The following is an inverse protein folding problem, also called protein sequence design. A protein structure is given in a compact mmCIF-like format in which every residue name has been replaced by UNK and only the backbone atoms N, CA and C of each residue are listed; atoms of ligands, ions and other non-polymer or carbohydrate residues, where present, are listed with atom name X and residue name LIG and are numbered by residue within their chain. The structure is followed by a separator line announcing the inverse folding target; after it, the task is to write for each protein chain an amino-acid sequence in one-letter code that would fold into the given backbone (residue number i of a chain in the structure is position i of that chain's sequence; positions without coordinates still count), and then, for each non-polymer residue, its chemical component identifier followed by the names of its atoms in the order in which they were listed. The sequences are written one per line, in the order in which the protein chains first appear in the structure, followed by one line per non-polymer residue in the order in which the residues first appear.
data_IF_253388462659
#
_entry.id   IF_253388462659
#
_cell.length_a   1.000
_cell.length_b   1.000
_cell.length_c   1.000
_cell.angle_alpha   90.00
_cell.angle_beta   90.00
_cell.angle_gamma   90.00
#
_symmetry.space_group_name_H-M   'P 1'
#
loop_
_entity.id
_entity.type
_entity.pdbx_description
1 polymer ?
#
# COMPACT_ATOMS: atom_id res chain seq x y z
N UNK A 1 23.06 -64.38 14.12
CA UNK A 1 22.31 -64.04 12.96
C UNK A 1 20.67 -63.70 12.69
N UNK A 2 20.17 -62.99 14.28
CA UNK A 2 18.76 -62.75 14.80
C UNK A 2 18.94 -60.90 15.00
N UNK A 3 19.72 -60.00 14.80
CA UNK A 3 20.01 -58.63 15.44
C UNK A 3 19.86 -57.63 14.24
N UNK A 4 20.36 -58.37 12.80
CA UNK A 4 20.86 -57.16 11.94
C UNK A 4 19.30 -57.12 11.16
N UNK A 5 18.07 -58.48 11.28
CA UNK A 5 16.40 -58.05 10.58
C UNK A 5 15.83 -57.05 11.42
N UNK A 6 16.17 -56.49 12.70
CA UNK A 6 15.46 -55.37 13.06
C UNK A 6 15.49 -54.03 13.06
N UNK A 7 16.73 -53.71 13.00
CA UNK A 7 17.29 -52.24 12.52
C UNK A 7 16.92 -52.27 10.96
N UNK A 8 16.65 -53.01 10.11
CA UNK A 8 16.33 -52.95 8.60
C UNK A 8 14.98 -52.30 8.75
N UNK A 9 13.87 -53.11 9.03
CA UNK A 9 12.94 -53.07 9.38
C UNK A 9 12.06 -52.39 9.49
N UNK A 10 12.61 -51.26 10.89
CA UNK A 10 12.66 -49.77 11.08
C UNK A 10 12.66 -48.89 10.92
N UNK A 11 14.55 -48.75 9.89
CA UNK A 11 14.19 -47.43 9.04
C UNK A 11 13.37 -48.09 7.34
N UNK A 12 12.79 -49.34 7.14
CA UNK A 12 11.97 -49.68 5.66
C UNK A 12 10.33 -49.07 6.51
N UNK A 13 9.84 -49.09 7.52
CA UNK A 13 8.28 -48.78 7.47
C UNK A 13 8.64 -47.35 8.44
N UNK A 14 9.45 -46.60 8.60
CA UNK A 14 9.24 -45.19 8.67
C UNK A 14 9.58 -44.40 7.05
N UNK A 15 9.93 -44.76 5.96
CA UNK A 15 9.71 -44.51 4.57
C UNK A 15 8.45 -44.84 4.05
N UNK A 16 7.88 -45.77 4.36
CA UNK A 16 6.23 -46.08 3.91
C UNK A 16 5.22 -45.34 4.20
N UNK A 17 5.43 -44.71 5.15
CA UNK A 17 4.33 -43.66 5.52
C UNK A 17 4.59 -41.83 5.37
N UNK A 18 5.25 -41.41 4.22
CA UNK A 18 5.47 -40.53 4.06
C UNK A 18 4.80 -40.60 2.57
N UNK A 19 3.62 -40.66 2.94
CA UNK A 19 2.23 -40.45 2.40
C UNK A 19 2.49 -38.86 1.06
N UNK A 20 2.71 -39.44 -1.07
CA UNK A 20 3.43 -38.33 -1.36
C UNK A 20 2.32 -37.16 -1.75
N UNK A 21 1.21 -37.18 -1.12
CA UNK A 21 0.17 -36.19 -1.17
C UNK A 21 0.93 -35.17 0.46
N UNK A 22 1.07 -35.79 1.51
CA UNK A 22 1.77 -35.53 2.76
C UNK A 22 2.52 -34.66 2.57
N UNK A 23 3.74 -35.13 2.23
CA UNK A 23 4.95 -34.26 1.97
C UNK A 23 4.99 -33.43 1.10
N UNK A 24 3.97 -33.27 -0.18
CA UNK A 24 3.66 -31.61 -0.97
C UNK A 24 3.02 -30.97 0.09
N UNK A 25 2.05 -31.39 0.81
CA UNK A 25 0.97 -30.69 1.62
C UNK A 25 1.95 -29.99 2.41
N UNK A 26 3.13 -30.23 3.32
CA UNK A 26 3.56 -29.46 4.13
C UNK A 26 5.28 -28.87 3.41
N UNK A 27 5.55 -28.79 2.24
CA UNK A 27 6.13 -28.20 1.42
C UNK A 27 5.56 -27.14 1.00
N UNK A 28 4.03 -27.53 0.46
CA UNK A 28 3.32 -26.53 -0.09
C UNK A 28 2.95 -25.00 1.36
N UNK A 29 2.98 -26.01 2.14
CA UNK A 29 2.70 -25.07 3.54
C UNK A 29 3.81 -24.26 4.14
N UNK A 30 5.10 -24.66 3.68
CA UNK A 30 6.33 -23.64 3.94
C UNK A 30 6.91 -22.72 2.93
N UNK A 31 6.25 -22.78 1.55
CA UNK A 31 6.04 -22.16 0.94
C UNK A 31 5.74 -20.68 0.78
N UNK A 32 4.45 -20.70 1.22
CA UNK A 32 3.12 -19.55 1.32
C UNK A 32 3.44 -18.91 2.93
N UNK A 33 2.57 -17.31 2.74
CA UNK A 33 2.22 -17.43 3.93
C UNK A 33 0.43 -17.95 3.70
N UNK A 34 0.08 -18.69 4.77
CA UNK A 34 -0.97 -18.86 5.33
C UNK A 34 -1.93 -17.75 5.79
N UNK A 35 -3.53 -17.50 6.12
CA UNK A 35 -4.07 -16.74 6.48
C UNK A 35 -5.00 -17.48 7.71
N UNK A 36 -5.56 -17.02 8.70
CA UNK A 36 -6.38 -17.58 9.78
C UNK A 36 -7.36 -18.44 9.07
N UNK A 37 -7.95 -17.91 7.95
CA UNK A 37 -8.83 -18.77 7.20
C UNK A 37 -8.15 -19.87 6.42
N UNK A 38 -6.78 -20.40 6.13
CA UNK A 38 -6.85 -21.21 5.95
C UNK A 38 -6.16 -20.83 4.13
N UNK A 39 -6.58 -19.49 3.89
CA UNK A 39 -6.30 -19.28 2.28
C UNK A 39 -4.86 -18.71 2.11
N UNK A 40 -4.86 -18.60 1.01
CA UNK A 40 -2.85 -18.53 0.47
C UNK A 40 -3.54 -16.72 -0.10
N UNK A 41 -3.35 -15.50 0.72
CA UNK A 41 -3.92 -14.24 -0.05
C UNK A 41 -2.94 -13.71 -1.13
N UNK A 42 -1.69 -14.18 -0.89
CA UNK A 42 -0.93 -13.83 -2.02
C UNK A 42 -0.05 -15.09 -3.07
N UNK A 43 -0.55 -14.96 -4.32
CA UNK A 43 0.00 -16.22 -5.06
C UNK A 43 0.64 -15.62 -5.99
N UNK A 44 1.60 -16.91 -6.59
CA UNK A 44 2.77 -16.68 -7.94
C UNK A 44 1.74 -16.87 -8.72
N UNK A 45 2.13 -16.94 -10.21
CA UNK A 45 1.64 -17.18 -11.18
C UNK A 45 1.58 -19.15 -11.55
N UNK A 46 0.48 -19.64 -11.80
CA UNK A 46 0.40 -20.83 -11.84
C UNK A 46 1.76 -21.91 -12.57
N UNK A 47 3.09 -21.37 -13.28
CA UNK A 47 3.45 -21.38 -13.46
C UNK A 47 4.82 -22.04 -12.62
N UNK A 48 5.47 -20.61 -12.13
CA UNK A 48 5.89 -20.54 -10.60
C UNK A 48 5.67 -21.50 -9.80
N UNK A 49 4.42 -21.40 -9.40
CA UNK A 49 3.86 -22.51 -8.28
C UNK A 49 4.25 -23.40 -8.78
N UNK A 50 4.39 -24.55 -9.95
CA UNK A 50 4.37 -25.42 -10.16
C UNK A 50 5.90 -25.83 -10.33
N UNK A 51 6.82 -24.89 -11.18
CA UNK A 51 8.24 -25.20 -10.56
C UNK A 51 8.62 -25.12 -9.59
N UNK A 52 8.26 -24.16 -8.74
CA UNK A 52 9.08 -24.05 -6.96
C UNK A 52 8.47 -25.23 -6.31
N UNK A 53 7.75 -26.53 -6.73
CA UNK A 53 7.45 -27.51 -6.03
C UNK A 53 8.45 -28.42 -6.30
N UNK A 54 9.09 -28.30 -7.91
CA UNK A 54 9.98 -28.89 -8.03
C UNK A 54 11.66 -28.24 -7.50
N UNK A 55 11.49 -27.50 -7.45
CA UNK A 55 12.66 -26.55 -6.74
C UNK A 55 12.98 -27.04 -5.36
N UNK A 56 14.71 -26.70 -5.41
CA UNK A 56 14.85 -26.75 -3.92
C UNK A 56 15.06 -25.31 -3.15
N UNK A 57 14.81 -25.28 -1.92
CA UNK A 57 14.64 -24.43 -0.70
C UNK A 57 16.01 -22.97 -1.49
N UNK A 58 17.02 -23.96 -1.34
CA UNK A 58 18.20 -23.08 -2.02
C UNK A 58 18.34 -22.55 -3.55
N UNK A 59 17.78 -22.87 -3.81
CA UNK A 59 17.76 -22.65 -5.44
C UNK A 59 16.45 -21.87 -5.67
N UNK A 60 15.44 -21.79 -4.90
CA UNK A 60 14.25 -20.45 -4.35
C UNK A 60 14.97 -18.83 -4.16
N UNK A 61 15.83 -19.24 -3.08
CA UNK A 61 16.82 -18.49 -2.39
C UNK A 61 17.42 -17.81 -3.74
N UNK A 62 18.46 -18.64 -4.49
CA UNK A 62 19.30 -18.01 -5.07
C UNK A 62 18.10 -17.10 -6.70
N UNK A 63 17.45 -17.25 -6.48
CA UNK A 63 16.49 -16.95 -7.93
C UNK A 63 15.89 -15.61 -6.84
N UNK A 64 15.34 -15.66 -6.34
CA UNK A 64 14.88 -14.12 -5.26
C UNK A 64 15.83 -13.31 -5.25
N UNK A 65 16.59 -14.16 -4.88
CA UNK A 65 18.33 -12.84 -4.90
C UNK A 65 18.64 -12.42 -5.96
N UNK A 66 18.71 -13.45 -7.05
CA UNK A 66 19.03 -12.56 -8.25
C UNK A 66 18.26 -11.29 -8.77
N UNK A 67 16.77 -12.31 -8.47
CA UNK A 67 15.99 -10.96 -8.60
C UNK A 67 16.31 -9.36 -8.11
N UNK A 68 16.27 -9.73 -6.73
CA UNK A 68 16.53 -8.66 -6.12
C UNK A 68 17.67 -7.84 -6.13
N UNK A 69 18.98 -7.92 -6.84
CA UNK A 69 20.51 -7.35 -7.44
C UNK A 69 20.09 -7.09 -8.32
N UNK A 70 18.81 -7.43 -9.09
CA UNK A 70 18.80 -6.67 -10.44
C UNK A 70 17.66 -5.12 -9.71
N UNK A 71 16.68 -5.31 -8.89
CA UNK A 71 15.86 -4.50 -8.40
C UNK A 71 16.49 -3.38 -7.83
N UNK A 72 17.77 -3.37 -6.81
CA UNK A 72 18.31 -2.91 -5.86
C UNK A 72 19.86 -3.19 -6.11
N UNK A 73 20.34 -2.77 -6.65
CA UNK A 73 21.54 -2.85 -7.31
C UNK A 73 23.11 -2.66 -6.33
N UNK A 74 22.73 -1.67 -5.90
CA UNK A 74 23.02 -1.04 -4.93
C UNK A 74 23.42 -1.16 -3.19
N UNK A 75 22.28 -1.95 -3.22
CA UNK A 75 22.08 -3.27 -1.68
C UNK A 75 22.96 -4.12 -1.83
N UNK A 76 23.80 -4.47 -0.75
CA UNK A 76 24.54 -5.65 -0.36
C UNK A 76 23.92 -6.88 -0.05
N UNK A 77 22.98 -7.42 -0.80
CA UNK A 77 21.96 -8.93 -0.49
C UNK A 77 22.69 -10.24 -0.64
N UNK A 78 22.39 -10.76 1.02
CA UNK A 78 23.49 -12.06 0.44
C UNK A 78 22.70 -13.07 0.77
N UNK A 79 21.53 -12.94 1.80
CA UNK A 79 20.68 -13.38 2.32
C UNK A 79 19.12 -13.31 2.56
N UNK A 80 18.40 -13.73 3.48
CA UNK A 80 16.80 -13.14 4.06
C UNK A 80 17.05 -13.31 5.63
N UNK A 81 17.97 -13.02 6.08
CA UNK A 81 17.68 -12.58 7.58
C UNK A 81 18.62 -11.49 8.01
N UNK A 82 19.77 -11.17 7.96
CA UNK A 82 20.69 -10.15 8.47
C UNK A 82 20.88 -8.72 7.03
N UNK A 83 20.64 -9.22 6.20
CA UNK A 83 21.02 -8.23 5.01
C UNK A 83 19.15 -7.29 5.30
N UNK A 84 18.42 -7.88 5.65
CA UNK A 84 16.60 -7.14 5.66
C UNK A 84 16.87 -6.70 7.07
N UNK A 85 16.98 -7.17 8.66
CA UNK A 85 17.15 -6.64 9.40
C UNK A 85 16.83 -5.32 9.88
N UNK A 86 17.96 -4.19 9.37
CA UNK A 86 17.76 -2.99 9.28
C UNK A 86 16.72 -2.37 8.91
N UNK A 87 15.73 -3.18 8.34
CA UNK A 87 14.82 -2.15 7.33
C UNK A 87 14.96 -1.52 5.91
N UNK A 88 16.07 -0.96 5.61
CA UNK A 88 17.15 -0.22 4.93
C UNK A 88 16.98 -0.58 3.31
N UNK A 89 17.04 -2.03 3.43
CA UNK A 89 16.95 -2.84 2.31
C UNK A 89 15.34 -3.08 1.66
N UNK A 90 14.53 -3.29 2.62
CA UNK A 90 13.08 -2.83 2.06
C UNK A 90 12.28 -1.87 1.71
N UNK A 91 13.11 -0.68 2.12
CA UNK A 91 12.51 0.55 2.00
C UNK A 91 13.19 0.71 0.81
N UNK A 92 14.38 0.85 0.08
CA UNK A 92 15.08 0.65 -0.70
C UNK A 92 14.42 -0.56 -2.32
N UNK A 93 13.93 -0.98 -2.03
CA UNK A 93 13.37 -2.42 -2.37
C UNK A 93 12.27 -1.75 -2.77
N UNK A 94 10.74 -1.51 -1.68
CA UNK A 94 9.92 -0.47 -2.27
C UNK A 94 9.71 0.46 -3.64
N UNK A 95 11.13 1.43 -2.98
CA UNK A 95 11.23 2.68 -3.87
C UNK A 95 11.59 2.58 -5.02
N UNK A 96 12.43 1.03 -5.08
CA UNK A 96 12.50 0.66 -6.60
C UNK A 96 11.52 0.08 -7.22
N UNK A 97 10.60 -0.65 -7.14
CA UNK A 97 9.26 -0.83 -7.51
C UNK A 97 8.23 0.21 -7.56
N UNK A 98 8.18 1.00 -6.91
CA UNK A 98 7.11 1.89 -6.97
C UNK A 98 8.02 3.37 -6.68
N UNK A 99 8.74 4.25 -6.95
CA UNK A 99 9.09 5.88 -6.78
C UNK A 99 8.15 6.98 -6.02
N UNK A 100 8.92 7.02 -5.14
CA UNK A 100 8.04 8.12 -4.47
C UNK A 100 7.37 7.81 -2.84
N UNK A 101 7.75 6.25 -2.69
CA UNK A 101 7.13 5.69 -1.42
C UNK A 101 7.97 5.55 -0.36
N UNK A 102 9.62 6.02 -0.70
CA UNK A 102 10.59 5.75 0.50
C UNK A 102 11.41 6.47 -0.38
N UNK A 103 11.69 7.79 -0.76
CA UNK A 103 12.43 8.99 -1.34
C UNK A 103 13.61 8.73 -0.67
N UNK A 104 12.82 9.29 0.94
CA UNK A 104 14.53 9.65 2.12
C UNK A 104 15.09 8.26 2.17
N UNK A 105 14.62 6.98 2.12
CA UNK A 105 15.29 5.72 2.15
C UNK A 105 17.28 5.97 2.61
N UNK A 106 17.43 6.99 2.07
CA UNK A 106 19.26 6.94 1.40
C UNK A 106 19.68 7.68 2.96
N UNK A 107 18.76 8.48 3.53
CA UNK A 107 19.64 8.81 4.96
C UNK A 107 18.56 8.75 5.95
N UNK A 108 18.22 7.34 5.68
CA UNK A 108 17.36 6.31 7.07
C UNK A 108 18.78 5.63 7.83
N UNK A 109 18.63 5.66 9.35
CA UNK A 109 19.89 5.48 10.36
C UNK A 109 19.76 4.47 10.34
N UNK A 110 21.12 3.44 10.12
CA UNK A 110 20.91 1.91 10.15
C UNK A 110 20.36 1.22 12.01
N UNK A 111 20.37 2.12 13.12
CA UNK A 111 20.66 1.93 14.53
C UNK A 111 19.61 1.87 14.93
N UNK A 112 18.14 2.83 13.81
CA UNK A 112 16.79 2.94 13.66
C UNK A 112 15.88 1.76 13.31
N UNK A 113 16.32 0.03 13.41
CA UNK A 113 16.01 -1.30 13.24
C UNK A 113 14.36 -1.17 13.21
N UNK A 114 13.93 -1.28 14.26
CA UNK A 114 12.28 -1.51 14.72
C UNK A 114 11.65 -0.25 13.93
N UNK A 115 12.13 1.07 13.54
CA UNK A 115 11.58 2.03 12.81
C UNK A 115 11.27 1.77 11.72
N UNK A 116 12.35 1.43 11.20
CA UNK A 116 12.94 1.13 9.84
C UNK A 116 11.48 -0.14 9.14
N UNK A 117 11.84 -1.15 9.67
CA UNK A 117 11.17 -2.57 9.37
C UNK A 117 9.44 -1.82 9.69
N UNK A 118 9.24 -1.58 10.46
CA UNK A 118 8.02 -0.59 10.91
C UNK A 118 7.45 -0.01 9.89
N UNK A 119 8.53 0.94 9.41
CA UNK A 119 7.76 2.27 8.27
C UNK A 119 7.85 1.30 6.83
N UNK A 120 8.96 0.27 6.25
CA UNK A 120 8.95 -0.76 4.98
C UNK A 120 8.37 -1.62 5.15
N UNK A 121 7.55 -1.80 6.24
CA UNK A 121 6.89 -3.29 6.31
C UNK A 121 4.98 -2.32 6.31
N UNK A 122 4.61 -1.27 6.52
CA UNK A 122 3.47 -0.69 6.32
C UNK A 122 3.43 0.02 5.04
N UNK A 123 4.35 0.72 4.59
CA UNK A 123 4.57 0.63 2.83
C UNK A 123 4.41 -0.67 1.93
N UNK A 124 5.08 -1.40 2.29
CA UNK A 124 4.43 -2.52 1.23
C UNK A 124 3.35 -3.14 1.34
N UNK A 125 2.31 -2.99 2.65
CA UNK A 125 1.17 -3.45 2.90
C UNK A 125 0.41 -2.32 2.55
N UNK A 126 0.96 -1.00 2.54
CA UNK A 126 -0.11 0.01 1.27
C UNK A 126 -0.27 -0.33 0.04
N UNK A 127 0.90 -0.13 -0.34
CA UNK A 127 1.55 -0.21 -2.22
C UNK A 127 1.01 -1.36 -2.56
N UNK A 128 1.19 -2.61 -1.99
CA UNK A 128 0.86 -3.47 -2.80
C UNK A 128 0.01 -4.32 -2.45
N UNK A 129 -1.05 -4.23 -1.07
CA UNK A 129 -2.37 -4.82 -0.70
C UNK A 129 -1.89 -6.17 -0.51
N UNK A 130 -0.93 -5.81 0.95
CA UNK A 130 -0.33 -7.53 1.46
C UNK A 130 -0.99 -7.61 2.72
N UNK A 131 -1.07 -8.75 3.46
CA UNK A 131 -1.65 -9.05 4.23
C UNK A 131 -1.02 -8.27 5.46
N UNK A 132 -1.61 -7.78 6.51
CA UNK A 132 -1.15 -7.16 7.84
C UNK A 132 0.03 -8.19 8.71
N UNK A 133 -0.53 -9.79 8.73
CA UNK A 133 0.03 -10.48 9.85
C UNK A 133 0.90 -11.35 9.09
N UNK A 134 1.42 -11.20 7.87
CA UNK A 134 2.53 -11.51 7.33
C UNK A 134 3.94 -11.69 8.11
N UNK A 135 4.28 -10.46 8.78
CA UNK A 135 5.64 -10.21 9.36
C UNK A 135 5.78 -8.75 10.45
N UNK A 136 5.53 -9.29 11.38
CA UNK A 136 5.74 -7.91 12.68
C UNK A 136 7.39 -7.70 12.33
N UNK A 137 7.59 -5.87 12.63
CA UNK A 137 9.08 -5.53 12.46
C UNK A 137 9.88 -6.06 13.78
N UNK A 138 9.16 -6.51 14.68
CA UNK A 138 10.47 -7.14 16.33
C UNK A 138 11.07 -8.62 15.14
N UNK A 139 10.06 -9.42 14.58
CA UNK A 139 10.72 -10.29 13.64
C UNK A 139 11.52 -10.07 12.82
N UNK A 140 11.16 -9.24 12.02
CA UNK A 140 11.82 -8.93 10.92
C UNK A 140 13.68 -7.92 11.53
N UNK A 141 13.76 -7.51 12.36
CA UNK A 141 14.67 -7.02 13.33
C UNK A 141 15.44 -8.21 13.63
N UNK A 142 14.87 -9.40 14.35
CA UNK A 142 15.55 -9.87 14.92
C UNK A 142 16.63 -11.09 13.71
N UNK A 143 15.88 -11.39 12.35
CA UNK A 143 16.05 -12.23 11.86
C UNK A 143 17.18 -13.24 11.84
N UNK A 144 16.37 -14.31 12.99
CA UNK A 144 16.65 -15.80 12.95
C UNK A 144 16.40 -16.43 12.27
N UNK A 145 16.33 -18.18 12.42
CA UNK A 145 16.06 -19.44 11.67
C UNK A 145 14.81 -19.00 11.18
N UNK A 146 13.55 -18.69 12.26
CA UNK A 146 12.12 -18.50 12.35
C UNK A 146 11.77 -17.61 11.38
N UNK A 147 12.45 -16.55 11.80
CA UNK A 147 11.60 -15.14 10.82
C UNK A 147 12.94 -15.14 10.04
N UNK A 148 13.52 -15.81 8.90
CA UNK A 148 14.08 -15.57 8.05
C UNK A 148 12.90 -15.93 7.12
N UNK A 149 12.48 -17.34 7.03
CA UNK A 149 11.45 -18.02 6.37
C UNK A 149 10.43 -17.00 6.14
N UNK A 150 9.60 -16.08 7.52
CA UNK A 150 8.92 -15.14 7.23
C UNK A 150 9.25 -13.92 6.28
N UNK A 151 10.60 -13.44 6.51
CA UNK A 151 11.37 -12.83 5.32
C UNK A 151 11.40 -12.98 4.26
N UNK A 152 11.62 -13.89 4.10
CA UNK A 152 11.79 -14.70 2.43
C UNK A 152 10.29 -14.73 2.08
N UNK A 153 9.06 -15.46 2.72
CA UNK A 153 7.61 -15.77 2.57
C UNK A 153 7.47 -14.14 2.09
N UNK A 154 7.70 -12.92 2.73
CA UNK A 154 7.32 -11.68 2.81
C UNK A 154 7.63 -11.04 1.48
N UNK A 155 9.35 -11.12 0.97
CA UNK A 155 9.72 -10.93 0.18
C UNK A 155 9.18 -11.55 -1.50
N UNK A 156 9.00 -12.88 -1.15
CA UNK A 156 7.80 -13.55 -2.23
C UNK A 156 7.19 -13.04 -2.57
N UNK A 157 5.90 -12.06 -1.74
CA UNK A 157 5.15 -11.72 -1.71
C UNK A 157 4.91 -10.40 -2.44
N UNK A 158 5.72 -9.83 -1.94
CA UNK A 158 6.86 -8.76 -2.79
C UNK A 158 6.34 -9.05 -4.48
N UNK A 159 7.74 -9.58 -4.20
CA UNK A 159 7.79 -9.69 -6.29
C UNK A 159 6.82 -10.49 -6.84
N UNK A 160 5.84 -11.30 -6.29
CA UNK A 160 4.52 -11.64 -6.63
C UNK A 160 3.49 -10.54 -6.74
N UNK A 161 3.22 -9.59 -5.89
CA UNK A 161 2.42 -8.38 -6.39
C UNK A 161 3.26 -7.48 -7.44
N UNK A 162 4.22 -7.35 -7.63
CA UNK A 162 4.94 -6.57 -8.29
C UNK A 162 4.99 -7.00 -9.61
N UNK A 163 4.99 -8.34 -10.16
CA UNK A 163 4.60 -8.95 -11.27
C UNK A 163 3.55 -8.88 -11.76
N UNK A 164 2.06 -9.58 -10.65
CA UNK A 164 1.31 -9.02 -10.70
C UNK A 164 0.92 -8.12 -11.84
N UNK A 165 1.04 -8.18 -12.84
CA UNK A 165 -0.26 -7.16 -13.46
C UNK A 165 -1.80 -7.50 -12.64
N UNK A 166 -1.47 -6.94 -11.88
CA UNK A 166 -3.00 -5.41 -11.66
C UNK A 166 -3.52 -5.45 -13.07
N UNK A 167 -4.76 -5.27 -13.64
CA UNK A 167 -4.94 -4.94 -14.91
C UNK A 167 -4.25 -3.44 -14.79
N UNK A 168 -3.52 -3.05 -15.95
CA UNK A 168 -2.38 -2.00 -15.64
C UNK A 168 -3.24 -0.72 -15.07
N UNK A 169 -2.54 -0.14 -13.77
CA UNK A 169 -3.10 0.61 -13.41
C UNK A 169 -2.34 1.63 -14.25
N UNK A 170 -3.27 2.37 -14.89
CA UNK A 170 -2.57 2.45 -16.85
C UNK A 170 -1.92 3.24 -16.47
N UNK A 171 -0.58 3.19 -17.08
CA UNK A 171 0.15 3.54 -17.55
C UNK A 171 0.22 5.04 -18.54
N UNK A 172 -0.99 5.06 -18.55
CA UNK A 172 -1.58 6.50 -18.56
C UNK A 172 -2.05 7.56 -17.56
N UNK A 173 -0.53 7.70 -16.75
CA UNK A 173 0.07 8.74 -16.51
C UNK A 173 0.81 9.55 -17.06
N UNK A 174 1.40 9.14 -18.20
CA UNK A 174 2.02 9.88 -19.04
C UNK A 174 1.93 9.96 -20.87
N UNK A 175 0.94 9.23 -21.08
CA UNK A 175 0.72 10.01 -22.13
C UNK A 175 -1.13 9.40 -22.71
N UNK A 176 -2.20 10.29 -22.70
CA UNK A 176 -3.08 10.47 -23.88
C UNK A 176 -4.51 11.40 -22.76
N UNK A 177 -4.39 12.70 -23.02
CA UNK A 177 -5.73 13.08 -23.60
C UNK A 177 -7.01 12.76 -23.72
N UNK A 178 -7.77 12.15 -22.46
CA UNK A 178 -8.72 12.16 -21.93
C UNK A 178 -9.38 12.86 -20.76
N UNK A 179 -9.74 13.61 -20.29
CA UNK A 179 -10.39 14.34 -19.19
C UNK A 179 -11.23 13.36 -18.23
N UNK A 180 -10.93 13.86 -17.42
CA UNK A 180 -11.75 12.69 -16.27
C UNK A 180 -12.93 13.99 -16.61
N UNK A 181 -14.43 13.86 -16.58
CA UNK A 181 -15.56 14.48 -17.27
C UNK A 181 -15.88 14.74 -15.52
N UNK A 182 -15.36 15.84 -14.80
CA UNK A 182 -16.43 16.11 -13.66
C UNK A 182 -16.31 17.03 -13.72
N UNK A 183 -18.03 17.62 -13.34
CA UNK A 183 -18.57 18.68 -13.18
C UNK A 183 -18.83 19.41 -11.66
N UNK A 184 -18.45 20.49 -11.24
CA UNK A 184 -18.87 21.16 -10.15
C UNK A 184 -19.69 22.33 -10.12
N UNK A 185 -20.60 22.24 -8.84
CA UNK A 185 -21.70 23.31 -9.67
C UNK A 185 -22.27 23.55 -8.12
N UNK A 186 -22.49 24.61 -7.60
CA UNK A 186 -22.97 25.39 -6.55
C UNK A 186 -22.65 27.16 -6.18
N UNK A 187 -23.83 27.46 -5.73
CA UNK A 187 -23.48 28.44 -4.83
C UNK A 187 -22.18 28.92 -3.94
N UNK A 188 -21.76 27.99 -3.24
CA UNK A 188 -20.80 28.02 -2.55
C UNK A 188 -19.02 27.73 -3.28
N UNK A 189 -19.50 27.28 -4.76
CA UNK A 189 -17.60 27.84 -4.62
C UNK A 189 -17.99 29.18 -5.32
N UNK A 190 -18.57 30.25 -5.17
CA UNK A 190 -18.41 31.48 -6.00
C UNK A 190 -18.63 32.55 -4.52
N UNK A 191 -19.76 32.35 -4.24
CA UNK A 191 -20.28 33.16 -3.02
C UNK A 191 -20.50 32.70 -1.51
N UNK A 192 -20.28 33.18 -0.56
CA UNK A 192 -21.20 32.47 1.05
C UNK A 192 -21.34 33.86 2.08
N UNK A 193 -21.72 33.17 3.07
CA UNK A 193 -22.36 34.30 4.06
C UNK A 193 -21.32 33.89 5.47
N UNK A 194 -20.95 34.47 6.09
CA UNK A 194 -20.48 34.04 7.47
C UNK A 194 -21.40 33.71 8.36
N UNK A 195 -21.02 32.28 9.22
CA UNK A 195 -21.42 32.43 9.82
C UNK A 195 -22.75 31.12 9.10
N UNK A 196 -22.99 31.11 8.04
CA UNK A 196 -23.50 29.87 7.18
C UNK A 196 -22.95 28.56 6.79
N UNK A 197 -23.79 27.51 6.56
CA UNK A 197 -23.19 26.55 5.67
C UNK A 197 -23.13 26.94 4.48
N UNK A 198 -22.19 27.36 3.43
CA UNK A 198 -22.17 27.48 2.06
C UNK A 198 -21.87 25.74 1.46
N UNK A 199 -22.76 25.72 0.22
CA UNK A 199 -22.95 23.79 -0.19
C UNK A 199 -22.42 24.00 -1.83
N UNK A 200 -21.59 22.90 -1.96
CA UNK A 200 -21.61 22.76 -3.61
C UNK A 200 -21.33 21.48 -3.71
N UNK A 201 -21.72 20.69 -5.18
CA UNK A 201 -22.18 19.45 -5.35
C UNK A 201 -20.85 19.51 -6.43
N UNK A 202 -20.66 17.91 -6.75
CA UNK A 202 -20.00 17.92 -8.06
C UNK A 202 -20.47 16.06 -8.16
N UNK A 203 -20.56 15.91 -9.79
CA UNK A 203 -20.59 15.31 -10.62
C UNK A 203 -19.66 14.00 -11.01
N UNK A 204 -19.49 13.16 -10.62
CA UNK A 204 -18.11 12.09 -11.28
C UNK A 204 -18.95 11.05 -12.30
N UNK A 205 -18.82 11.02 -13.22
CA UNK A 205 -19.46 10.22 -14.50
C UNK A 205 -18.53 8.97 -14.43
N UNK A 206 -17.62 8.83 -13.94
CA UNK A 206 -16.79 7.26 -13.74
C UNK A 206 -16.83 7.08 -12.34
N UNK A 207 -17.29 6.62 -11.62
CA UNK A 207 -17.52 6.71 -10.12
C UNK A 207 -16.75 4.91 -9.69
N UNK A 208 -16.16 4.31 -11.10
CA UNK A 208 -15.15 3.10 -10.60
C UNK A 208 -13.98 3.57 -10.04
N UNK A 209 -13.67 4.54 -9.73
CA UNK A 209 -12.39 5.00 -9.56
C UNK A 209 -12.11 5.97 -8.08
N UNK A 210 -13.16 5.60 -7.42
CA UNK A 210 -13.79 6.33 -5.82
C UNK A 210 -12.74 5.99 -4.91
N UNK A 211 -12.12 4.61 -4.77
CA UNK A 211 -11.55 3.81 -4.02
C UNK A 211 -10.27 4.19 -3.94
N UNK A 212 -9.44 5.37 -4.43
CA UNK A 212 -7.95 5.59 -4.32
C UNK A 212 -8.06 6.99 -3.88
N UNK A 213 -7.83 6.86 -2.43
CA UNK A 213 -7.74 8.23 -1.83
C UNK A 213 -7.22 8.43 -0.67
N UNK A 214 -6.23 9.26 -0.86
CA UNK A 214 -5.29 10.24 0.58
C UNK A 214 -5.76 11.46 0.65
N UNK A 215 -5.62 11.51 2.09
CA UNK A 215 -5.97 12.83 2.69
C UNK A 215 -4.72 14.04 2.98
N UNK A 216 -4.61 14.79 2.22
CA UNK A 216 -3.34 15.99 2.79
C UNK A 216 -3.39 17.00 2.40
N UNK A 217 -3.81 18.35 3.56
CA UNK A 217 -4.17 19.64 3.77
C UNK A 217 -3.19 20.69 4.37
N UNK A 218 -2.19 20.69 3.69
CA UNK A 218 -0.94 21.49 4.59
C UNK A 218 -1.14 23.40 4.36
N UNK A 219 -1.84 23.89 5.16
CA UNK A 219 -1.94 25.04 5.52
C UNK A 219 -0.50 25.98 5.58
N UNK A 220 -0.95 27.51 5.31
CA UNK A 220 0.57 28.24 5.21
C UNK A 220 1.58 27.93 6.44
N UNK A 221 1.13 27.60 7.87
CA UNK A 221 1.92 26.98 8.94
C UNK A 221 1.38 25.51 9.77
N UNK A 222 1.35 24.79 8.32
CA UNK A 222 1.36 23.41 9.45
C UNK A 222 0.18 22.96 10.42
N UNK A 223 -0.67 24.03 10.50
CA UNK A 223 -1.95 23.60 12.05
C UNK A 223 -3.00 22.54 10.75
N UNK A 224 -3.67 21.66 11.21
CA UNK A 224 -4.26 20.70 11.05
C UNK A 224 -5.67 20.97 11.52
N UNK A 225 -7.12 21.53 10.44
CA UNK A 225 -8.07 21.60 11.03
C UNK A 225 -9.17 20.74 10.23
N UNK A 226 -9.92 20.45 10.87
CA UNK A 226 -11.11 19.35 10.09
C UNK A 226 -10.93 17.96 9.31
N UNK A 227 -11.46 17.01 9.68
CA UNK A 227 -11.40 15.86 8.94
C UNK A 227 -12.72 15.46 8.74
N UNK A 228 -12.70 14.69 7.62
CA UNK A 228 -13.83 14.39 7.10
C UNK A 228 -13.65 13.17 6.54
N UNK A 229 -13.68 12.56 7.45
CA UNK A 229 -12.90 10.73 7.76
C UNK A 229 -14.50 9.85 6.88
N UNK A 230 -14.53 9.85 5.34
CA UNK A 230 -15.25 9.01 4.68
C UNK A 230 -14.80 8.75 3.52
N UNK A 231 -14.45 7.45 3.24
CA UNK A 231 -14.09 6.32 2.68
C UNK A 231 -14.70 6.37 1.20
N UNK A 232 -14.26 6.70 0.05
CA UNK A 232 -14.92 6.97 -1.28
C UNK A 232 -15.36 8.16 -1.64
N UNK A 233 -14.86 9.33 -1.10
CA UNK A 233 -15.20 10.95 -1.57
C UNK A 233 -13.77 11.51 -1.81
N UNK A 234 -14.46 12.04 -2.56
CA UNK A 234 -13.11 13.05 -2.79
C UNK A 234 -12.38 14.63 -2.31
N UNK A 235 -11.33 14.65 -2.63
CA UNK A 235 -10.48 15.94 -1.73
C UNK A 235 -11.11 17.40 -2.03
N UNK A 236 -11.46 17.68 -0.75
CA UNK A 236 -12.22 19.47 -1.39
C UNK A 236 -10.98 20.22 0.04
N UNK A 237 -10.05 20.87 -0.21
CA UNK A 237 -9.26 22.17 0.63
C UNK A 237 -9.81 23.77 0.46
N UNK A 238 -9.93 24.13 1.44
CA UNK A 238 -10.58 25.65 1.75
C UNK A 238 -9.53 26.18 2.60
N UNK A 239 -9.23 27.19 1.36
CA UNK A 239 -8.00 28.05 2.09
C UNK A 239 -8.64 29.46 2.20
N UNK A 240 -8.35 30.33 3.54
CA UNK A 240 -8.95 31.57 3.93
C UNK A 240 -7.91 32.56 4.42
N UNK A 241 -8.31 33.87 4.39
CA UNK A 241 -7.63 34.90 4.71
C UNK A 241 -6.67 34.57 5.95
N UNK A 242 -7.57 33.92 6.94
CA UNK A 242 -6.99 33.91 8.41
C UNK A 242 -6.89 32.66 9.23
N UNK A 243 -5.79 32.00 9.83
CA UNK A 243 -5.91 31.06 10.14
C UNK A 243 -7.04 30.54 11.02
N UNK A 244 -7.82 29.06 11.02
CA UNK A 244 -8.90 28.73 11.80
C UNK A 244 -10.36 29.55 11.25
N UNK A 245 -10.42 30.35 9.99
CA UNK A 245 -11.39 31.14 9.49
C UNK A 245 -12.13 29.57 8.67
N UNK A 246 -11.92 28.58 8.51
CA UNK A 246 -13.15 27.39 8.16
C UNK A 246 -13.48 26.75 9.59
N UNK A 247 -14.05 26.24 9.61
CA UNK A 247 -14.96 25.95 10.83
C UNK A 247 -15.39 24.08 10.87
N UNK A 248 -15.67 24.14 9.67
CA UNK A 248 -16.43 22.66 9.33
C UNK A 248 -16.44 22.29 7.50
N UNK A 249 -16.07 20.97 7.54
CA UNK A 249 -16.16 20.71 5.70
C UNK A 249 -16.47 19.21 5.95
N UNK A 250 -17.20 18.49 5.30
CA UNK A 250 -18.13 17.54 5.48
C UNK A 250 -18.19 17.34 3.72
N UNK A 251 -18.17 16.32 3.42
CA UNK A 251 -18.36 15.80 1.97
C UNK A 251 -19.33 14.35 2.43
N UNK A 252 -20.28 14.28 1.63
CA UNK A 252 -21.54 13.42 1.84
C UNK A 252 -21.86 12.66 0.79
N UNK A 253 -21.67 11.33 0.08
CA UNK A 253 -22.19 10.78 -1.04
C UNK A 253 -23.60 10.80 -1.07
N UNK A 254 -24.43 11.21 -1.82
CA UNK A 254 -25.38 11.07 -2.20
C UNK A 254 -26.32 10.49 -3.19
N UNK A 255 -25.71 9.50 -3.77
CA UNK A 255 -25.86 8.61 -4.82
C UNK A 255 -25.76 9.02 -6.35
N UNK A 256 -25.37 8.27 -6.95
CA UNK A 256 -25.53 8.59 -8.58
C UNK A 256 -24.06 9.21 -9.26
N UNK A 257 -22.87 8.85 -8.15
CA UNK A 257 -21.56 9.75 -8.03
C UNK A 257 -22.14 11.12 -8.41
N UNK A 258 -22.89 11.60 -7.48
CA UNK A 258 -23.00 12.69 -6.80
C UNK A 258 -22.71 12.89 -5.00
N UNK A 259 -21.89 14.38 -5.16
CA UNK A 259 -21.11 14.37 -3.50
C UNK A 259 -22.10 15.88 -3.55
N UNK A 260 -21.84 15.90 -2.03
CA UNK A 260 -22.09 16.97 -1.59
C UNK A 260 -21.45 17.45 -0.56
N UNK A 261 -20.98 18.71 -0.64
CA UNK A 261 -19.66 19.62 0.32
C UNK A 261 -20.26 20.26 0.63
N UNK A 262 -20.33 20.74 2.18
CA UNK A 262 -20.88 21.96 3.04
C UNK A 262 -19.75 22.10 3.52
N UNK A 263 -19.34 23.33 3.82
CA UNK A 263 -18.24 23.86 4.18
C UNK A 263 -18.53 25.70 5.50
N UNK A 264 -18.29 25.63 6.41
CA UNK A 264 -18.48 26.93 7.25
C UNK A 264 -17.27 27.64 7.70
N UNK A 265 -17.69 29.05 7.17
CA UNK A 265 -16.63 30.14 7.57
C UNK A 265 -16.86 31.18 8.82
N UNK A 266 -15.94 31.93 9.67
CA UNK A 266 -15.98 32.69 10.53
C UNK A 266 -15.89 34.10 9.97
N UNK A 267 -14.72 34.24 9.01
CA UNK A 267 -14.48 35.42 8.81
C UNK A 267 -14.89 35.84 6.60
N UNK A 268 -15.11 37.12 6.65
CA UNK A 268 -15.83 37.40 5.49
C UNK A 268 -14.21 37.86 4.81
N UNK A 269 -14.07 37.54 3.25
CA UNK A 269 -13.14 37.61 2.48
C UNK A 269 -12.86 36.65 1.17
N UNK A 270 -11.90 36.50 0.86
CA UNK A 270 -12.01 35.72 0.01
C UNK A 270 -11.43 34.20 0.11
N UNK A 271 -11.71 33.28 -0.23
CA UNK A 271 -11.76 32.48 -0.13
C UNK A 271 -10.61 31.52 -1.39
N UNK A 272 -10.08 30.35 -0.96
CA UNK A 272 -9.66 29.36 -2.47
C UNK A 272 -10.22 28.16 -2.32
N UNK A 273 -10.69 27.54 -2.99
CA UNK A 273 -11.52 25.54 -3.12
C UNK A 273 -10.70 25.40 -3.85
N UNK A 274 -9.83 24.65 -3.51
CA UNK A 274 -9.12 23.19 -4.16
C UNK A 274 -9.37 22.08 -4.38
N UNK A 275 -10.25 21.44 -5.51
CA UNK A 275 -10.71 20.44 -5.37
C UNK A 275 -9.59 19.71 -6.40
N UNK A 276 -9.84 18.48 -5.60
CA UNK A 276 -8.39 17.24 -6.22
C UNK A 276 -9.02 15.97 -6.16
N UNK A 277 -8.80 15.27 -7.50
CA UNK A 277 -8.87 13.62 -7.83
C UNK A 277 -7.17 13.47 -7.99
N UNK A 278 -7.00 12.27 -7.01
CA UNK A 278 -5.50 11.88 -7.53
C UNK A 278 -4.72 12.52 -7.25
N UNK A 279 -4.31 14.13 -6.71
CA UNK A 279 -3.53 14.77 -7.20
C UNK A 279 -3.83 15.98 -8.19
N UNK A 280 -4.30 15.52 -9.04
CA UNK A 280 -4.63 16.06 -10.01
C UNK A 280 -5.73 17.22 -9.62
N UNK A 281 -5.70 18.79 -10.15
CA UNK A 281 -6.85 19.92 -10.35
C UNK A 281 -7.72 19.42 -11.04
N UNK A 282 -8.63 19.52 -10.59
CA UNK A 282 -10.03 19.57 -11.71
C UNK A 282 -9.85 21.13 -12.91
N UNK A 283 -10.25 20.77 -14.00
CA UNK A 283 -10.32 21.55 -15.08
C UNK A 283 -10.64 22.61 -14.79
N UNK A 284 -12.10 22.97 -13.57
CA UNK A 284 -12.39 24.31 -13.04
C UNK A 284 -11.34 24.70 -11.67
N UNK A 285 -10.87 23.93 -11.15
CA UNK A 285 -9.95 24.29 -9.84
C UNK A 285 -8.88 24.63 -10.14
N UNK A 286 -8.01 25.84 -9.27
CA UNK A 286 -9.26 26.41 -8.24
C UNK A 286 -10.29 27.72 -8.38
N UNK A 287 -10.97 27.35 -7.49
CA UNK A 287 -12.42 28.08 -7.39
C UNK A 287 -12.26 29.27 -6.23
N UNK A 288 -12.64 30.48 -6.86
CA UNK A 288 -12.54 31.83 -5.87
C UNK A 288 -14.05 32.25 -5.35
N UNK A 289 -14.14 31.86 -4.00
CA UNK A 289 -15.29 32.48 -3.47
C UNK A 289 -15.33 33.61 -2.54
N UNK A 290 -16.15 34.40 -3.10
CA UNK A 290 -16.14 35.64 -2.01
C UNK A 290 -17.19 35.35 -0.69
N UNK A 291 -17.00 35.50 0.39
CA UNK A 291 -17.51 35.45 1.91
C UNK A 291 -17.85 36.63 2.28
N UNK A 292 -19.17 37.11 2.43
CA UNK A 292 -19.56 38.44 2.78
C UNK A 292 -20.06 38.03 4.21
N UNK A 293 -20.79 39.16 5.36
CA UNK A 293 -21.35 39.61 6.27
C UNK A 293 -22.56 38.83 6.30
#
# INVERSE_FOLDING_TARGET
MKMLAHSFTCQVRGLLYLNPMQAINRRHQRMYFIDENGQIPVKPRWHERMMDLFRSDTKRKEILLSWLKKKIPFQNLTNFSSSWNDGISLCALLESLRPGVCPDYPNMQHHNIITNCRLGIRLAQRCLNLPQNMITPEEMAIADRRTEQKIFQFICAIKWMSEQSYPEYPAVLLSSDVPLKCHVRGSGLCTGVTGRKARFTFHATDISRIHDLSVHIQGPRHDIWAISDVTGCPTVSIYGPTPHCVIETCVVYTGDGLYEVMYEVTHPGYYVINVKLRDLDLQESPYLCKITY
#
